data_IF_950064023710
#
_entry.id   IF_950064023710
#
_cell.length_a   1.000
_cell.length_b   1.000
_cell.length_c   1.000
_cell.angle_alpha   90.00
_cell.angle_beta   90.00
_cell.angle_gamma   90.00
#
_symmetry.space_group_name_H-M   'P 1'
#
loop_
_entity.id
_entity.type
_entity.pdbx_description
1 polymer ?
#
# COMPACT_ATOMS: atom_id res chain seq x y z
N UNK A 1 -35.84 -10.03 24.33
CA UNK A 1 -35.78 -11.43 24.65
C UNK A 1 -34.05 -11.49 25.63
N UNK A 2 -34.24 -12.17 27.05
CA UNK A 2 -33.59 -12.78 27.97
C UNK A 2 -32.76 -13.48 27.46
N UNK A 3 -31.12 -13.42 27.65
CA UNK A 3 -30.21 -14.02 26.99
C UNK A 3 -29.83 -15.14 28.18
N UNK A 4 -30.99 -15.52 29.30
CA UNK A 4 -31.14 -16.41 30.35
C UNK A 4 -30.75 -18.32 30.06
N UNK A 5 -30.71 -18.46 28.86
CA UNK A 5 -30.53 -20.11 29.40
C UNK A 5 -29.83 -20.84 27.97
N UNK A 6 -28.84 -19.80 27.35
CA UNK A 6 -27.98 -20.68 26.52
C UNK A 6 -26.86 -20.69 27.51
N UNK A 7 -26.04 -22.56 27.84
CA UNK A 7 -25.50 -23.08 28.39
C UNK A 7 -24.57 -21.81 28.26
N UNK A 8 -23.66 -20.40 29.14
CA UNK A 8 -22.18 -19.87 28.89
C UNK A 8 -21.47 -20.51 29.38
N UNK A 9 -21.06 -21.33 29.42
CA UNK A 9 -19.77 -22.26 29.62
C UNK A 9 -18.98 -22.92 28.11
N UNK A 10 -19.69 -22.92 27.05
CA UNK A 10 -19.45 -23.16 26.20
C UNK A 10 -18.39 -21.31 25.19
N UNK A 11 -19.64 -20.40 25.08
CA UNK A 11 -19.15 -19.23 24.38
C UNK A 11 -18.10 -18.61 24.63
N UNK A 12 -16.77 -18.86 23.95
CA UNK A 12 -15.62 -17.96 24.47
C UNK A 12 -14.87 -18.64 25.63
N UNK A 13 -14.52 -19.98 25.71
CA UNK A 13 -13.63 -20.25 26.68
C UNK A 13 -12.42 -19.38 26.04
N UNK A 14 -11.51 -18.96 26.88
CA UNK A 14 -10.01 -18.79 27.05
C UNK A 14 -10.78 -17.33 26.02
N UNK A 15 -11.31 -16.73 25.95
CA UNK A 15 -11.88 -15.16 25.08
C UNK A 15 -11.83 -15.28 23.48
N UNK A 16 -11.54 -16.62 23.62
CA UNK A 16 -11.62 -17.14 21.45
C UNK A 16 -13.29 -16.91 21.28
N UNK A 17 -13.40 -16.45 19.84
CA UNK A 17 -15.02 -16.37 19.51
C UNK A 17 -14.99 -17.69 18.17
N UNK A 18 -15.15 -18.28 17.64
CA UNK A 18 -15.29 -18.45 16.62
C UNK A 18 -16.55 -18.12 15.96
N UNK A 19 -16.27 -17.28 14.40
CA UNK A 19 -17.58 -16.60 13.92
C UNK A 19 -18.48 -17.73 13.63
N UNK A 20 -18.27 -19.39 13.02
CA UNK A 20 -18.62 -19.64 12.55
C UNK A 20 -19.62 -20.84 14.08
N UNK A 21 -19.25 -21.21 14.82
CA UNK A 21 -20.07 -21.19 16.47
C UNK A 21 -20.77 -20.55 17.05
N UNK A 22 -20.51 -19.21 16.57
CA UNK A 22 -21.41 -18.36 17.28
C UNK A 22 -23.12 -18.00 17.23
N UNK A 23 -23.76 -18.52 18.34
CA UNK A 23 -24.77 -18.95 18.22
C UNK A 23 -25.89 -17.95 17.54
N UNK A 24 -25.90 -16.52 17.46
CA UNK A 24 -25.94 -15.79 16.89
C UNK A 24 -25.90 -15.09 15.42
N UNK A 25 -26.98 -15.29 14.57
CA UNK A 25 -26.71 -15.24 12.95
C UNK A 25 -26.27 -16.47 12.47
N UNK A 26 -25.48 -16.03 11.18
CA UNK A 26 -24.79 -17.01 10.63
C UNK A 26 -23.73 -16.20 9.28
N UNK A 27 -22.23 -16.47 9.30
CA UNK A 27 -21.40 -15.72 9.19
C UNK A 27 -21.01 -16.47 8.08
N UNK A 28 -21.77 -17.44 7.26
CA UNK A 28 -21.59 -17.23 5.68
C UNK A 28 -22.51 -16.09 5.11
N UNK A 29 -23.36 -15.84 5.98
CA UNK A 29 -24.25 -14.95 5.30
C UNK A 29 -24.08 -13.67 5.65
N UNK A 30 -23.70 -12.99 6.64
CA UNK A 30 -23.27 -12.15 7.19
C UNK A 30 -22.65 -12.10 8.18
N UNK A 31 -21.06 -11.77 7.72
CA UNK A 31 -19.83 -12.19 9.40
C UNK A 31 -20.07 -10.94 9.50
N UNK A 32 -20.36 -9.97 8.94
CA UNK A 32 -19.96 -8.34 9.81
C UNK A 32 -20.95 -8.36 11.24
N UNK A 33 -22.34 -8.76 10.84
CA UNK A 33 -23.48 -9.22 11.79
C UNK A 33 -23.22 -9.90 13.27
N UNK A 34 -22.39 -10.90 12.91
CA UNK A 34 -21.96 -12.22 13.59
C UNK A 34 -20.40 -11.24 14.81
N UNK A 35 -19.68 -10.55 13.70
CA UNK A 35 -18.45 -9.93 14.72
C UNK A 35 -19.14 -9.05 15.66
N UNK A 36 -19.71 -8.19 14.85
CA UNK A 36 -20.98 -6.85 15.60
C UNK A 36 -21.17 -7.37 16.55
N UNK A 37 -21.84 -8.54 16.83
CA UNK A 37 -23.06 -9.14 18.02
C UNK A 37 -21.68 -10.30 18.90
N UNK A 38 -20.43 -10.16 18.67
CA UNK A 38 -19.93 -10.72 19.49
C UNK A 38 -18.90 -9.71 20.07
N UNK A 39 -18.55 -8.51 19.52
CA UNK A 39 -17.96 -7.26 20.02
C UNK A 39 -19.28 -6.92 21.42
N UNK A 40 -20.22 -6.70 21.00
CA UNK A 40 -21.72 -6.20 21.89
C UNK A 40 -21.25 -7.28 23.29
N UNK A 41 -21.20 -8.56 22.95
CA UNK A 41 -20.80 -9.49 24.17
C UNK A 41 -19.61 -9.44 24.74
N UNK A 42 -18.53 -9.02 23.98
CA UNK A 42 -17.82 -8.74 24.65
C UNK A 42 -17.26 -7.87 25.56
N UNK A 43 -18.01 -6.73 24.82
CA UNK A 43 -18.55 -5.20 26.14
C UNK A 43 -19.18 -5.68 27.14
N UNK A 44 -20.38 -6.77 27.22
CA UNK A 44 -21.48 -6.78 28.23
C UNK A 44 -20.29 -7.67 29.09
N UNK A 45 -19.41 -8.37 29.10
CA UNK A 45 -18.74 -8.89 30.09
C UNK A 45 -17.75 -8.20 30.44
N UNK A 46 -16.85 -7.07 30.37
CA UNK A 46 -15.82 -6.79 30.27
C UNK A 46 -16.45 -5.76 31.02
N UNK A 47 -17.58 -5.14 31.49
CA UNK A 47 -18.46 -4.25 32.08
C UNK A 47 -18.94 -4.69 32.65
N UNK A 48 -19.69 -6.29 33.20
CA UNK A 48 -19.59 -7.25 34.32
C UNK A 48 -18.49 -7.62 35.41
N UNK A 49 -17.71 -7.61 34.62
CA UNK A 49 -16.31 -7.96 35.49
C UNK A 49 -15.77 -6.58 36.19
N UNK A 50 -15.96 -5.49 36.36
CA UNK A 50 -16.17 -4.11 36.26
C UNK A 50 -17.16 -3.98 37.80
N UNK A 51 -17.51 -5.00 38.12
CA UNK A 51 -18.52 -4.71 39.12
C UNK A 51 -17.65 -5.88 40.25
N UNK A 52 -16.52 -6.59 40.19
CA UNK A 52 -16.78 -7.61 40.86
C UNK A 52 -15.24 -8.24 40.87
N UNK A 53 -14.42 -7.97 39.73
CA UNK A 53 -13.29 -8.28 39.91
C UNK A 53 -12.24 -7.47 40.83
N UNK A 54 -11.30 -7.60 41.59
CA UNK A 54 -10.27 -6.89 42.02
C UNK A 54 -9.38 -6.32 40.85
N UNK A 55 -8.72 -4.75 40.94
CA UNK A 55 -8.25 -4.45 39.56
C UNK A 55 -6.62 -4.75 39.37
N UNK A 56 -6.41 -6.09 39.94
CA UNK A 56 -5.20 -6.47 40.17
C UNK A 56 -4.95 -7.56 38.63
N UNK A 57 -5.81 -8.38 38.27
CA UNK A 57 -6.23 -9.02 37.16
C UNK A 57 -5.90 -8.69 35.85
N UNK A 58 -6.11 -7.34 35.73
CA UNK A 58 -6.43 -6.96 33.99
C UNK A 58 -7.17 -7.75 33.31
N UNK A 59 -7.95 -6.69 32.30
CA UNK A 59 -8.90 -7.12 31.35
C UNK A 59 -8.35 -8.07 30.28
N UNK A 60 -8.58 -9.12 30.18
CA UNK A 60 -7.99 -9.98 29.40
C UNK A 60 -8.46 -10.36 27.94
N UNK A 61 -7.79 -9.71 26.79
CA UNK A 61 -7.95 -9.60 25.37
C UNK A 61 -9.14 -10.57 24.91
N UNK A 62 -9.51 -10.09 23.86
CA UNK A 62 -10.48 -10.80 23.26
C UNK A 62 -9.90 -11.70 21.59
N UNK A 63 -10.19 -12.78 20.94
CA UNK A 63 -9.65 -12.99 19.76
C UNK A 63 -10.95 -13.64 18.94
N UNK A 64 -11.29 -13.03 18.02
CA UNK A 64 -12.29 -13.65 16.93
C UNK A 64 -11.64 -14.25 15.86
N UNK A 65 -12.01 -15.28 15.59
CA UNK A 65 -11.47 -16.08 15.36
C UNK A 65 -12.35 -16.38 13.82
N UNK A 66 -11.87 -16.36 12.79
CA UNK A 66 -12.24 -16.43 11.09
C UNK A 66 -11.84 -18.17 10.39
N UNK A 67 -12.36 -19.02 10.86
CA UNK A 67 -11.85 -20.10 9.82
C UNK A 67 -12.12 -20.12 8.37
N UNK A 68 -11.03 -20.89 7.73
CA UNK A 68 -11.34 -20.95 5.91
C UNK A 68 -12.62 -20.88 5.93
N UNK A 69 -12.80 -19.87 4.77
CA UNK A 69 -14.04 -19.93 3.94
C UNK A 69 -14.33 -18.79 3.00
N UNK A 70 -15.36 -18.63 2.45
CA UNK A 70 -15.84 -17.25 1.73
C UNK A 70 -17.22 -16.99 2.73
N UNK A 71 -16.88 -15.66 3.19
CA UNK A 71 -17.78 -15.00 4.35
C UNK A 71 -18.36 -13.51 3.66
N UNK A 72 -19.48 -13.45 3.55
CA UNK A 72 -20.28 -12.32 2.77
C UNK A 72 -20.47 -11.14 4.10
N UNK A 73 -20.03 -9.67 3.60
CA UNK A 73 -19.86 -8.91 4.45
C UNK A 73 -21.00 -8.07 3.82
N UNK A 74 -22.61 -7.92 4.47
CA UNK A 74 -23.54 -7.24 4.31
C UNK A 74 -23.92 -6.11 5.36
N UNK A 75 -23.31 -6.19 6.60
CA UNK A 75 -23.30 -5.53 7.56
C UNK A 75 -21.56 -4.88 7.89
N UNK A 76 -21.73 -3.59 7.73
CA UNK A 76 -20.45 -3.14 8.78
C UNK A 76 -19.83 -3.65 9.63
N UNK A 77 -18.21 -3.82 9.76
CA UNK A 77 -17.67 -4.62 10.93
C UNK A 77 -17.43 -2.77 11.63
N UNK A 78 -18.00 -2.77 13.18
CA UNK A 78 -17.59 -1.68 13.71
C UNK A 78 -16.62 -2.44 15.06
N UNK A 79 -15.51 -1.32 15.09
CA UNK A 79 -14.80 -1.59 16.43
C UNK A 79 -14.70 -0.57 16.96
N UNK A 80 -14.74 -0.41 18.61
CA UNK A 80 -14.86 0.51 19.51
C UNK A 80 -14.19 0.12 20.90
N UNK A 81 -14.08 -0.73 20.72
CA UNK A 81 -13.24 -1.89 21.78
C UNK A 81 -11.47 -1.69 21.31
N UNK A 82 -10.51 -1.93 22.36
CA UNK A 82 -9.04 -1.77 22.57
C UNK A 82 -8.70 -3.71 22.86
N UNK A 83 -7.76 -3.80 22.46
CA UNK A 83 -7.39 -5.04 23.31
C UNK A 83 -8.45 -6.12 22.12
N UNK A 84 -8.49 -5.70 20.88
CA UNK A 84 -9.07 -6.72 20.84
C UNK A 84 -8.14 -7.57 19.21
N UNK A 85 -8.25 -8.68 19.01
CA UNK A 85 -7.51 -9.41 17.69
C UNK A 85 -8.65 -9.97 16.66
N UNK A 86 -8.52 -10.02 15.21
CA UNK A 86 -9.54 -10.64 14.48
C UNK A 86 -8.32 -11.27 14.12
N UNK A 87 -8.67 -12.83 13.82
CA UNK A 87 -7.54 -13.59 13.37
C UNK A 87 -8.25 -14.63 12.18
N UNK A 88 -7.61 -14.60 11.58
CA UNK A 88 -7.93 -15.86 10.12
C UNK A 88 -7.31 -17.11 10.06
N UNK A 89 -7.50 -17.69 9.01
CA UNK A 89 -6.72 -19.12 8.29
C UNK A 89 -5.50 -19.09 7.45
N UNK A 90 -5.33 -17.60 7.25
CA UNK A 90 -4.49 -16.85 6.21
C UNK A 90 -4.94 -16.16 4.81
N UNK A 91 -4.32 -15.30 4.44
CA UNK A 91 -5.79 -14.57 3.29
C UNK A 91 -6.26 -15.02 2.23
N UNK A 92 -5.69 -16.36 2.00
CA UNK A 92 -5.92 -17.18 0.86
C UNK A 92 -5.86 -16.53 -0.76
N UNK A 93 -5.33 -15.27 -1.25
CA UNK A 93 -5.34 -14.48 -2.16
C UNK A 93 -4.49 -15.51 -3.37
N UNK A 94 -5.15 -15.05 -4.51
CA UNK A 94 -4.84 -15.45 -5.55
C UNK A 94 -4.26 -14.43 -6.53
N UNK A 95 -3.00 -13.91 -6.50
CA UNK A 95 -2.39 -13.37 -7.89
C UNK A 95 -3.51 -12.95 -9.43
N UNK A 96 -3.68 -11.63 -9.33
CA UNK A 96 -4.24 -11.23 -10.59
C UNK A 96 -3.83 -11.67 -11.70
N UNK A 97 -2.18 -12.24 -11.83
CA UNK A 97 -1.90 -12.85 -12.65
C UNK A 97 -2.20 -14.45 -12.74
N UNK A 98 -2.58 -14.86 -12.09
CA UNK A 98 -3.24 -16.42 -12.17
C UNK A 98 -4.71 -15.84 -12.72
N UNK A 99 -5.81 -15.33 -12.06
CA UNK A 99 -6.98 -15.01 -12.82
C UNK A 99 -7.06 -14.32 -14.02
N UNK A 100 -5.78 -13.90 -14.46
CA UNK A 100 -5.93 -13.00 -16.36
C UNK A 100 -5.37 -14.30 -16.94
N UNK A 101 -4.51 -14.83 -16.45
CA UNK A 101 -3.77 -15.61 -17.33
C UNK A 101 -4.38 -17.20 -17.50
N UNK A 102 -5.17 -17.92 -16.52
CA UNK A 102 -6.01 -19.08 -16.50
C UNK A 102 -7.47 -19.07 -17.05
N UNK A 103 -7.41 -19.80 -17.97
CA UNK A 103 -9.14 -19.84 -18.29
C UNK A 103 -9.81 -20.64 -17.39
N UNK A 104 -10.72 -20.67 -17.34
CA UNK A 104 -11.59 -20.57 -16.78
C UNK A 104 -12.42 -21.88 -15.94
N UNK A 105 -12.10 -22.72 -16.93
CA UNK A 105 -11.96 -24.34 -17.08
C UNK A 105 -11.13 -24.72 -16.31
N UNK A 106 -9.33 -24.45 -16.51
CA UNK A 106 -8.25 -24.91 -15.59
C UNK A 106 -8.85 -24.57 -13.99
N UNK A 107 -9.31 -23.54 -14.33
CA UNK A 107 -9.31 -23.09 -12.23
C UNK A 107 -10.46 -23.95 -12.25
N UNK A 108 -11.55 -24.14 -12.66
CA UNK A 108 -12.49 -25.06 -12.58
C UNK A 108 -11.95 -26.37 -11.91
N UNK A 109 -11.07 -27.13 -12.61
CA UNK A 109 -10.54 -28.21 -13.01
C UNK A 109 -9.45 -28.72 -11.08
N UNK A 110 -8.99 -27.23 -10.92
CA UNK A 110 -8.24 -27.18 -9.67
C UNK A 110 -8.42 -26.64 -8.30
N UNK A 111 -9.88 -27.03 -7.85
CA UNK A 111 -10.97 -26.34 -7.29
C UNK A 111 -9.96 -27.06 -5.72
N UNK A 112 -9.17 -27.92 -5.56
CA UNK A 112 -8.84 -28.24 -4.71
C UNK A 112 -7.40 -27.18 -4.25
N UNK A 113 -7.15 -26.31 -4.96
CA UNK A 113 -6.13 -24.86 -4.79
C UNK A 113 -6.89 -23.63 -4.35
N UNK A 114 -8.17 -23.66 -4.27
CA UNK A 114 -9.21 -22.56 -4.54
C UNK A 114 -10.25 -22.18 -3.38
N UNK A 115 -10.81 -21.98 -2.43
CA UNK A 115 -9.87 -20.54 -2.09
C UNK A 115 -9.47 -21.24 -0.82
N UNK A 116 -8.08 -21.13 -0.15
CA UNK A 116 -7.74 -21.42 0.68
C UNK A 116 -7.62 -20.19 1.48
N UNK A 117 -8.03 -20.31 2.72
CA UNK A 117 -8.04 -18.88 4.10
C UNK A 117 -9.02 -18.68 4.25
N UNK A 118 -9.33 -17.64 4.64
CA UNK A 118 -10.40 -16.67 5.64
C UNK A 118 -10.31 -15.65 4.64
N UNK A 119 -11.57 -15.42 4.01
CA UNK A 119 -12.16 -14.55 2.99
C UNK A 119 -13.14 -13.83 3.08
N UNK A 120 -13.21 -12.51 3.21
CA UNK A 120 -14.25 -11.44 3.78
C UNK A 120 -14.35 -11.02 2.30
N UNK A 121 -15.60 -10.86 1.84
CA UNK A 121 -16.47 -10.99 0.50
C UNK A 121 -17.21 -9.66 0.80
N UNK A 122 -17.08 -8.44 0.58
CA UNK A 122 -17.37 -6.91 0.69
C UNK A 122 -18.52 -6.63 -0.29
N UNK A 123 -20.12 -7.05 0.01
CA UNK A 123 -21.33 -6.84 -0.03
C UNK A 123 -21.44 -5.56 0.59
N UNK A 124 -21.21 -4.58 0.56
CA UNK A 124 -21.75 -3.38 1.47
C UNK A 124 -22.21 -2.74 0.38
N UNK A 125 -23.37 -1.67 0.49
CA UNK A 125 -24.10 -0.96 -0.61
C UNK A 125 -23.00 -0.10 -0.13
N UNK A 126 -22.68 0.62 -1.54
CA UNK A 126 -21.70 2.07 -1.83
C UNK A 126 -22.36 3.16 -1.70
N UNK A 127 -21.65 4.02 -0.62
CA UNK A 127 -22.32 5.62 0.12
C UNK A 127 -22.29 6.81 -1.11
N UNK A 128 -21.47 6.42 -2.02
CA UNK A 128 -21.47 7.14 -3.18
C UNK A 128 -20.93 6.59 -4.67
N UNK A 129 -21.94 7.00 -5.38
CA UNK A 129 -21.59 6.82 -7.12
C UNK A 129 -20.45 7.82 -7.86
N UNK A 130 -19.92 8.34 -7.12
CA UNK A 130 -18.92 9.36 -7.62
C UNK A 130 -17.15 8.23 -7.93
N UNK A 131 -16.77 8.26 -8.55
CA UNK A 131 -15.34 8.05 -8.86
C UNK A 131 -14.11 8.86 -8.42
N UNK A 132 -13.72 8.58 -7.18
CA UNK A 132 -12.19 8.92 -6.51
C UNK A 132 -12.73 10.29 -5.51
N UNK A 133 -13.60 9.48 -4.57
CA UNK A 133 -13.66 9.58 -3.39
C UNK A 133 -12.59 9.45 -2.35
N UNK A 134 -12.65 9.99 -1.44
CA UNK A 134 -11.63 9.71 -0.26
C UNK A 134 -12.41 9.04 0.57
N UNK A 135 -11.29 8.23 1.14
CA UNK A 135 -11.76 6.92 2.34
C UNK A 135 -12.85 7.15 3.11
N UNK A 136 -13.47 8.47 3.17
CA UNK A 136 -14.12 8.62 4.79
C UNK A 136 -15.49 8.83 4.26
N UNK A 137 -15.43 9.04 2.58
CA UNK A 137 -16.70 9.19 1.47
C UNK A 137 -16.95 7.41 1.31
N UNK A 138 -15.72 6.43 1.05
CA UNK A 138 -16.42 4.93 0.59
C UNK A 138 -16.87 4.24 2.11
N UNK A 139 -17.72 2.97 1.63
CA UNK A 139 -18.60 1.89 2.37
C UNK A 139 -17.08 1.15 2.65
N UNK A 140 -16.73 1.44 4.05
CA UNK A 140 -15.84 0.53 4.85
C UNK A 140 -16.40 -0.95 5.29
N UNK A 141 -15.62 -1.59 4.93
CA UNK A 141 -15.91 -2.98 5.61
C UNK A 141 -15.40 -3.00 7.27
N UNK A 142 -14.23 -2.46 7.34
CA UNK A 142 -14.54 -2.38 9.36
C UNK A 142 -14.00 -1.25 9.17
N UNK A 143 -14.67 -0.64 10.10
CA UNK A 143 -15.03 0.79 10.50
C UNK A 143 -14.09 0.97 12.57
N UNK A 144 -13.52 1.21 12.64
CA UNK A 144 -12.87 1.63 13.65
C UNK A 144 -12.81 3.02 14.25
N UNK A 145 -13.50 3.28 15.16
CA UNK A 145 -14.49 4.47 15.52
C UNK A 145 -14.45 4.87 17.23
N UNK A 146 -13.96 5.86 17.95
CA UNK A 146 -14.50 6.12 18.70
C UNK A 146 -14.55 7.48 19.33
N UNK A 147 -16.00 8.00 19.82
CA UNK A 147 -15.84 9.60 19.71
C UNK A 147 -15.42 9.77 21.31
N UNK A 148 -14.19 10.94 21.18
CA UNK A 148 -13.46 10.90 22.59
C UNK A 148 -12.26 10.21 23.10
N UNK A 149 -11.98 10.27 24.26
CA UNK A 149 -11.11 9.57 25.00
C UNK A 149 -11.59 8.30 25.81
N UNK A 150 -10.48 7.38 25.94
CA UNK A 150 -9.44 7.03 25.48
C UNK A 150 -9.10 6.81 23.75
N UNK A 151 -8.12 6.71 23.41
CA UNK A 151 -7.37 6.38 22.30
C UNK A 151 -7.86 5.50 22.23
N UNK A 152 -8.23 4.26 20.77
CA UNK A 152 -8.50 3.03 20.82
C UNK A 152 -6.94 2.39 20.85
N UNK A 153 -6.47 0.94 21.25
CA UNK A 153 -5.14 0.70 21.52
C UNK A 153 -5.31 -0.79 21.03
N UNK A 154 -4.17 -1.18 20.93
CA UNK A 154 -3.85 -2.53 20.56
C UNK A 154 -4.83 -3.48 19.92
N UNK A 155 -5.62 -3.06 18.39
CA UNK A 155 -6.48 -3.43 17.85
C UNK A 155 -5.18 -4.12 16.61
N UNK A 156 -5.31 -5.61 16.56
CA UNK A 156 -4.81 -6.94 15.62
C UNK A 156 -5.41 -7.05 14.42
N UNK A 157 -5.39 -6.96 13.42
CA UNK A 157 -6.24 -7.81 12.55
C UNK A 157 -4.81 -8.41 11.49
N UNK A 158 -4.98 -10.06 11.40
CA UNK A 158 -4.54 -10.74 11.24
C UNK A 158 -4.93 -11.88 10.53
N UNK A 159 -4.27 -12.42 9.07
CA UNK A 159 -4.31 -13.53 8.28
C UNK A 159 -5.99 -13.92 7.66
N UNK A 160 -6.64 -12.88 7.51
CA UNK A 160 -7.19 -13.00 6.38
C UNK A 160 -7.56 -12.06 5.07
N UNK A 161 -8.26 -12.27 4.21
CA UNK A 161 -8.52 -11.06 2.69
C UNK A 161 -9.95 -10.80 3.17
N UNK A 162 -9.47 -9.39 2.84
CA UNK A 162 -10.73 -8.19 2.52
C UNK A 162 -11.05 -8.01 1.06
N UNK A 163 -11.88 -8.95 0.13
CA UNK A 163 -12.29 -8.63 -1.05
C UNK A 163 -13.71 -7.86 -1.74
N UNK A 164 -13.22 -6.70 -2.05
CA UNK A 164 -13.63 -5.56 -2.85
C UNK A 164 -14.75 -6.34 -4.29
N UNK A 165 -14.80 -7.48 -4.40
CA UNK A 165 -15.48 -8.01 -5.40
C UNK A 165 -15.74 -7.25 -7.02
N UNK A 166 -15.71 -6.22 -6.83
CA UNK A 166 -15.86 -5.34 -8.31
C UNK A 166 -15.11 -5.26 -8.89
N UNK A 167 -14.03 -6.13 -9.53
CA UNK A 167 -13.09 -6.08 -10.78
C UNK A 167 -13.53 -6.29 -12.02
N UNK A 168 -13.98 -4.82 -13.00
CA UNK A 168 -14.36 -5.75 -14.41
C UNK A 168 -13.23 -5.70 -15.16
N UNK A 169 -13.33 -7.40 -15.89
CA UNK A 169 -11.92 -6.64 -16.83
C UNK A 169 -13.28 -7.14 -18.08
N UNK A 170 -13.41 -6.16 -18.96
CA UNK A 170 -13.78 -5.95 -19.93
C UNK A 170 -12.82 -6.34 -21.33
N UNK A 171 -13.03 -7.77 -21.46
CA UNK A 171 -12.31 -7.69 -22.93
C UNK A 171 -10.53 -7.92 -22.54
N UNK A 172 -10.12 -8.48 -21.40
CA UNK A 172 -8.82 -8.77 -21.09
C UNK A 172 -7.91 -7.37 -20.74
N UNK A 173 -8.78 -5.90 -20.97
CA UNK A 173 -8.47 -5.29 -20.50
C UNK A 173 -9.10 -4.74 -19.14
N UNK A 174 -8.23 -3.93 -18.39
CA UNK A 174 -8.70 -2.96 -16.87
C UNK A 174 -9.31 -1.80 -17.34
N UNK A 175 -10.48 -1.83 -17.20
CA UNK A 175 -10.80 -0.34 -16.62
C UNK A 175 -10.18 0.58 -15.76
N UNK A 176 -9.66 2.05 -16.40
CA UNK A 176 -9.08 3.09 -15.33
C UNK A 176 -9.72 3.17 -14.21
N UNK A 177 -11.50 3.29 -14.38
CA UNK A 177 -12.25 3.16 -13.03
C UNK A 177 -12.09 2.08 -12.22
N UNK A 178 -12.03 0.44 -12.61
CA UNK A 178 -11.87 -0.46 -11.94
C UNK A 178 -12.15 -0.26 -10.27
N UNK A 179 -10.67 0.53 -10.18
CA UNK A 179 -10.28 0.54 -8.87
C UNK A 179 -11.68 1.48 -8.16
N UNK A 180 -12.12 2.44 -8.93
CA UNK A 180 -12.78 3.07 -7.92
C UNK A 180 -14.40 2.48 -7.82
N UNK A 181 -14.27 1.60 -6.76
CA UNK A 181 -15.82 1.12 -6.37
C UNK A 181 -16.12 1.51 -5.67
N UNK A 182 -16.21 2.71 -4.68
CA UNK A 182 -16.58 3.12 -3.44
C UNK A 182 -16.15 2.34 -2.16
N UNK A 183 -15.37 1.50 -2.02
CA UNK A 183 -15.08 0.53 -1.08
C UNK A 183 -14.07 0.88 -0.16
N UNK A 184 -13.55 0.78 0.89
CA UNK A 184 -12.84 0.55 1.80
C UNK A 184 -12.78 -0.30 2.72
N UNK A 185 -11.54 -1.07 2.21
CA UNK A 185 -11.13 -2.33 3.17
C UNK A 185 -10.96 -2.09 5.22
N UNK A 186 -10.28 -1.04 5.40
CA UNK A 186 -9.70 -0.78 6.61
C UNK A 186 -10.08 0.41 6.58
N UNK A 187 -11.01 1.34 7.34
CA UNK A 187 -10.81 2.63 7.61
C UNK A 187 -10.61 2.97 9.33
N UNK A 188 -10.05 3.74 9.81
CA UNK A 188 -9.88 3.78 11.68
C UNK A 188 -9.79 5.01 11.72
N UNK A 189 -11.33 5.75 11.91
CA UNK A 189 -11.54 7.44 12.09
C UNK A 189 -11.50 7.48 13.80
N UNK A 190 -10.39 7.38 14.17
CA UNK A 190 -10.24 7.55 15.54
C UNK A 190 -8.90 8.41 16.32
N UNK A 191 -7.95 8.48 17.25
CA UNK A 191 -6.74 8.69 17.76
C UNK A 191 -6.77 6.88 17.89
N UNK A 192 -5.93 6.50 17.27
CA UNK A 192 -5.29 4.80 17.69
C UNK A 192 -3.46 5.03 18.27
N UNK A 193 -3.50 3.90 18.99
CA UNK A 193 -2.25 3.24 19.44
C UNK A 193 -1.82 1.71 19.33
N UNK A 194 -0.74 1.52 19.00
CA UNK A 194 0.06 -0.17 19.32
C UNK A 194 -0.81 -0.99 17.53
N UNK A 195 -1.46 -0.38 16.81
CA UNK A 195 -2.22 -1.18 16.32
C UNK A 195 -1.23 -2.18 15.04
N UNK A 196 -1.59 -3.43 15.02
CA UNK A 196 -1.08 -4.60 14.30
C UNK A 196 -1.81 -5.26 13.03
N UNK A 197 -1.47 -4.64 12.06
CA UNK A 197 -2.34 -5.04 10.53
C UNK A 197 -1.01 -6.22 9.50
N UNK A 198 -1.42 -7.57 9.77
CA UNK A 198 -0.16 -8.22 9.47
C UNK A 198 -0.79 -8.74 8.55
N UNK A 199 -0.29 -9.87 7.85
CA UNK A 199 -0.68 -11.46 7.12
C UNK A 199 -2.02 -11.16 6.61
N UNK A 200 -2.67 -9.53 5.96
CA UNK A 200 -3.50 -9.87 5.02
C UNK A 200 -3.58 -9.47 3.93
N UNK A 201 -4.49 -10.39 3.39
CA UNK A 201 -4.51 -9.71 2.05
C UNK A 201 -5.73 -8.71 1.74
N UNK A 202 -6.12 -7.72 1.34
CA UNK A 202 -6.21 -6.52 0.74
C UNK A 202 -6.41 -6.42 -1.01
N UNK A 203 -7.65 -6.75 -1.68
CA UNK A 203 -7.93 -6.93 -3.23
C UNK A 203 -9.42 -6.22 -3.34
N UNK A 204 -9.42 -5.33 -4.61
CA UNK A 204 -10.21 -4.82 -5.30
C UNK A 204 -10.86 -3.89 -4.82
N UNK A 205 -10.35 -2.94 -4.04
CA UNK A 205 -10.88 -2.19 -3.05
C UNK A 205 -10.36 -0.44 -3.61
N UNK A 206 -11.34 0.53 -3.74
CA UNK A 206 -10.64 1.42 -3.91
C UNK A 206 -9.92 2.29 -2.78
N UNK A 207 -10.24 1.78 -1.29
CA UNK A 207 -8.83 2.11 -0.75
C UNK A 207 -8.67 0.82 0.34
N UNK A 208 -7.77 0.00 0.41
CA UNK A 208 -7.08 -0.92 0.99
C UNK A 208 -7.24 -0.77 2.89
N UNK A 209 -6.44 0.72 2.83
CA UNK A 209 -6.36 0.81 4.87
C UNK A 209 -5.62 1.94 4.54
N UNK A 210 -6.78 2.97 5.08
CA UNK A 210 -6.40 4.48 5.23
C UNK A 210 -6.96 4.66 7.07
N UNK A 211 -6.10 5.05 8.05
CA UNK A 211 -5.76 5.05 9.22
C UNK A 211 -5.26 6.67 9.57
N UNK A 212 -6.54 7.27 10.20
CA UNK A 212 -5.87 8.60 11.05
C UNK A 212 -5.42 8.37 11.85
N UNK A 213 -4.54 9.63 12.55
CA UNK A 213 -3.99 9.65 13.66
C UNK A 213 -3.65 8.68 14.56
N UNK A 214 -2.21 7.98 13.75
CA UNK A 214 -2.03 6.76 13.82
C UNK A 214 -0.34 7.17 14.88
N UNK A 215 -0.30 6.44 16.04
CA UNK A 215 0.66 6.53 16.71
C UNK A 215 1.15 4.49 17.05
N UNK A 216 2.36 4.34 16.80
CA UNK A 216 3.09 3.57 17.12
C UNK A 216 2.23 2.12 15.95
N UNK A 217 1.78 2.12 15.03
CA UNK A 217 1.17 1.52 13.76
C UNK A 217 2.52 0.28 13.29
N UNK A 218 1.75 -1.03 13.29
CA UNK A 218 2.82 -1.59 12.29
C UNK A 218 1.50 -2.19 11.40
N UNK A 219 1.97 -2.02 10.10
CA UNK A 219 1.24 -2.53 8.88
C UNK A 219 2.57 -3.36 8.13
N UNK A 220 2.82 -5.08 8.18
CA UNK A 220 3.77 -5.74 8.16
C UNK A 220 2.89 -7.00 7.30
N UNK A 221 3.78 -7.94 6.90
CA UNK A 221 4.03 -8.33 5.92
C UNK A 221 2.36 -9.06 5.27
N UNK A 222 1.75 -8.06 4.45
CA UNK A 222 0.53 -7.90 3.93
C UNK A 222 0.79 -8.05 1.99
N UNK A 223 -0.18 -8.78 1.69
CA UNK A 223 -0.32 -8.52 0.39
C UNK A 223 -1.59 -7.73 0.15
N UNK A 224 -1.30 -6.18 -0.72
CA UNK A 224 -2.45 -5.59 -1.13
C UNK A 224 -2.30 -5.12 -2.31
N UNK A 225 -3.07 -5.36 -3.44
CA UNK A 225 -3.10 -5.66 -4.77
C UNK A 225 -4.52 -5.13 -5.08
N UNK A 226 -4.29 -4.95 -5.97
CA UNK A 226 -5.72 -4.38 -7.07
C UNK A 226 -6.67 -3.25 -6.56
N UNK A 227 -6.05 -2.42 -5.79
CA UNK A 227 -6.78 -1.25 -5.18
C UNK A 227 -6.28 -0.16 -5.65
N UNK A 228 -7.21 0.97 -5.51
CA UNK A 228 -6.92 2.15 -5.96
C UNK A 228 -5.78 2.55 -5.15
N UNK A 229 -6.06 3.16 -4.18
CA UNK A 229 -4.78 3.40 -2.99
C UNK A 229 -5.00 2.54 -1.83
N UNK A 230 -3.75 2.18 -1.69
CA UNK A 230 -2.96 0.86 -0.71
C UNK A 230 -2.89 1.10 0.67
N UNK A 231 -2.13 1.84 1.38
CA UNK A 231 -2.01 2.32 2.57
C UNK A 231 -1.70 4.01 2.54
N UNK A 232 -2.72 4.42 3.35
CA UNK A 232 -3.15 5.85 3.70
C UNK A 232 -2.97 6.13 5.22
N UNK A 233 -2.04 6.81 5.59
CA UNK A 233 -1.78 7.73 6.70
C UNK A 233 -1.86 9.09 6.40
N UNK A 234 -3.68 9.11 7.90
CA UNK A 234 -3.75 10.32 7.02
C UNK A 234 -3.98 11.11 8.46
N UNK A 235 -3.91 12.60 8.46
CA UNK A 235 -4.17 13.45 9.32
C UNK A 235 -2.78 14.32 10.15
N UNK A 236 -2.45 13.05 11.06
CA UNK A 236 -1.31 13.00 11.77
C UNK A 236 -1.05 12.15 12.29
N UNK A 237 0.42 11.44 12.88
CA UNK A 237 0.75 10.46 13.73
C UNK A 237 2.28 10.43 13.78
N UNK A 238 2.82 9.33 14.54
CA UNK A 238 4.02 9.22 15.13
C UNK A 238 4.80 7.96 14.84
N UNK A 239 5.68 7.17 14.61
CA UNK A 239 6.17 6.07 14.71
C UNK A 239 5.84 4.98 14.41
N UNK A 240 5.35 5.14 12.95
CA UNK A 240 4.82 3.97 12.47
C UNK A 240 5.22 3.25 11.48
N UNK A 241 5.13 2.09 11.12
CA UNK A 241 5.91 0.86 10.29
C UNK A 241 5.22 0.37 9.69
N UNK A 242 5.80 1.03 8.47
CA UNK A 242 5.05 0.12 6.79
C UNK A 242 6.01 -0.52 6.25
N UNK A 243 6.17 -2.04 6.56
CA UNK A 243 7.46 -3.17 6.29
C UNK A 243 7.08 -4.63 5.35
N UNK A 244 7.84 -4.67 4.86
CA UNK A 244 7.91 -6.29 4.00
C UNK A 244 6.34 -6.71 3.43
N UNK A 245 5.76 -5.29 3.11
CA UNK A 245 4.50 -5.44 2.40
C UNK A 245 4.48 -5.84 0.60
N UNK A 246 3.96 -6.54 -0.10
CA UNK A 246 3.55 -6.10 -1.37
C UNK A 246 2.78 -5.67 -1.51
N UNK A 247 2.75 -4.50 -2.50
CA UNK A 247 1.98 -3.69 -2.88
C UNK A 247 1.72 -3.00 -4.03
N UNK A 248 0.59 -2.85 -4.41
CA UNK A 248 0.48 -2.88 -5.97
C UNK A 248 -0.97 -1.56 -5.97
N UNK A 249 -0.63 -0.43 -6.26
CA UNK A 249 -1.96 0.25 -6.41
C UNK A 249 -2.70 0.63 -7.81
N UNK A 250 -3.61 0.98 -8.02
CA UNK A 250 -4.72 1.33 -8.87
C UNK A 250 -3.89 2.62 -9.69
N UNK A 251 -4.04 2.51 -10.64
CA UNK A 251 -4.18 3.89 -11.60
C UNK A 251 -4.24 5.31 -10.96
N UNK A 252 -5.17 5.56 -10.16
CA UNK A 252 -5.65 7.22 -9.34
C UNK A 252 -4.77 7.00 -8.03
N UNK A 253 -4.60 5.86 -7.45
CA UNK A 253 -3.76 5.78 -6.15
C UNK A 253 -2.54 5.61 -5.80
N UNK A 254 -1.96 5.61 -4.69
CA UNK A 254 -0.59 5.59 -3.91
C UNK A 254 -0.50 4.43 -3.37
N UNK A 255 0.38 3.75 -3.50
CA UNK A 255 0.91 2.62 -2.99
C UNK A 255 1.20 2.91 -1.70
N UNK A 256 1.81 3.78 -0.90
CA UNK A 256 2.34 4.44 0.18
C UNK A 256 2.21 5.80 0.21
N UNK A 257 0.98 6.71 0.99
CA UNK A 257 0.61 7.75 1.10
C UNK A 257 0.63 7.73 2.77
N UNK A 258 1.85 9.46 3.07
CA UNK A 258 0.94 9.57 4.76
C UNK A 258 1.34 11.18 4.78
N UNK A 259 0.69 12.04 5.65
CA UNK A 259 0.71 13.21 5.68
C UNK A 259 0.78 13.76 7.12
N UNK A 260 1.47 14.61 7.08
CA UNK A 260 1.88 15.07 8.84
C UNK A 260 2.03 14.23 9.99
N UNK A 261 3.06 13.03 9.47
CA UNK A 261 3.65 12.00 10.51
C UNK A 261 5.01 12.43 10.56
N UNK A 262 5.91 12.08 11.81
CA UNK A 262 7.10 11.94 12.25
C UNK A 262 7.61 10.35 12.40
N UNK A 263 9.13 10.22 12.07
CA UNK A 263 10.01 9.09 12.43
C UNK A 263 8.98 7.88 12.08
N UNK A 264 8.55 7.70 10.72
CA UNK A 264 7.48 6.63 10.48
C UNK A 264 9.20 5.62 9.21
N UNK A 265 9.07 4.45 9.43
CA UNK A 265 9.77 3.40 8.63
C UNK A 265 9.04 2.73 7.96
N UNK A 266 9.45 2.80 6.67
CA UNK A 266 8.41 2.12 5.55
C UNK A 266 10.35 1.53 4.63
N UNK A 267 9.74 0.19 4.85
CA UNK A 267 11.00 -0.25 4.76
C UNK A 267 10.58 -2.05 4.25
N UNK A 268 11.79 -3.02 3.36
CA UNK A 268 11.42 -4.02 2.37
C UNK A 268 10.19 -4.74 1.67
N UNK A 269 9.32 -3.11 1.42
CA UNK A 269 8.44 -3.55 0.77
C UNK A 269 8.80 -3.34 -0.89
N UNK A 270 7.98 -4.59 -1.40
CA UNK A 270 7.89 -4.66 -2.36
C UNK A 270 6.46 -3.61 -3.52
N UNK A 271 7.01 -2.61 -4.11
CA UNK A 271 5.84 -2.11 -4.70
C UNK A 271 5.30 -2.19 -6.36
N UNK A 272 4.82 -2.38 -6.65
CA UNK A 272 4.31 -2.82 -8.13
C UNK A 272 3.86 -1.67 -8.92
N UNK A 273 4.22 -1.62 -10.59
CA UNK A 273 4.22 -0.17 -11.33
C UNK A 273 2.82 0.37 -11.18
N UNK A 274 1.81 0.45 -10.99
CA UNK A 274 0.33 0.67 -11.21
C UNK A 274 -0.72 2.05 -10.85
N UNK A 275 0.42 2.34 -9.64
CA UNK A 275 0.19 3.38 -8.88
C UNK A 275 0.62 4.93 -9.37
N UNK A 276 -0.61 6.34 -9.02
CA UNK A 276 0.31 7.54 -9.43
C UNK A 276 1.49 7.73 -9.02
N UNK A 277 1.43 7.30 -7.48
CA UNK A 277 3.07 7.29 -6.81
C UNK A 277 3.30 5.96 -6.44
N UNK A 278 4.53 5.48 -6.35
CA UNK A 278 5.31 4.44 -5.20
C UNK A 278 5.11 4.73 -3.48
N UNK A 279 5.42 6.13 -3.37
CA UNK A 279 5.54 6.57 -1.99
C UNK A 279 5.24 8.23 -1.98
N UNK A 280 4.17 8.65 -1.32
CA UNK A 280 4.11 9.79 -1.51
C UNK A 280 3.90 10.72 0.15
N UNK A 281 4.76 11.33 0.63
CA UNK A 281 5.14 12.10 1.66
C UNK A 281 5.02 13.20 1.87
N UNK A 282 3.77 14.05 2.21
CA UNK A 282 3.49 15.30 2.62
C UNK A 282 3.27 15.88 3.90
N UNK A 283 4.23 16.70 4.50
CA UNK A 283 4.98 17.86 5.68
C UNK A 283 5.18 16.38 6.87
N UNK A 284 5.86 15.39 6.10
CA UNK A 284 6.86 14.43 7.13
C UNK A 284 8.26 14.27 7.43
N UNK A 285 8.15 14.28 8.51
CA UNK A 285 9.77 14.52 9.18
C UNK A 285 10.29 13.04 9.88
N UNK A 286 11.73 13.32 9.73
CA UNK A 286 12.45 12.34 10.18
C UNK A 286 12.22 10.72 9.97
N UNK A 287 11.85 10.23 9.16
CA UNK A 287 11.27 9.56 8.63
C UNK A 287 12.49 8.48 7.69
N UNK A 288 12.49 7.17 7.82
CA UNK A 288 13.49 6.55 6.65
C UNK A 288 12.53 5.57 5.92
N UNK A 289 13.46 5.46 4.61
CA UNK A 289 12.55 5.14 3.34
C UNK A 289 13.59 4.16 2.99
N UNK A 290 13.75 2.71 3.43
CA UNK A 290 15.07 2.24 3.04
C UNK A 290 14.75 0.23 2.54
N UNK A 291 15.18 -0.17 1.99
CA UNK A 291 15.65 -1.42 1.31
C UNK A 291 14.24 -1.32 0.72
N UNK A 292 13.34 -0.60 -0.24
CA UNK A 292 12.24 -0.75 -0.87
C UNK A 292 12.30 -1.44 -2.38
N UNK A 293 11.82 -2.27 -3.09
CA UNK A 293 11.94 -2.41 -4.28
C UNK A 293 10.33 -1.40 -5.04
N UNK A 294 10.70 -0.68 -5.74
CA UNK A 294 9.91 0.56 -6.15
C UNK A 294 9.87 0.21 -7.60
N UNK A 295 8.93 -0.44 -8.30
CA UNK A 295 8.57 -0.40 -9.44
C UNK A 295 7.70 -0.29 -10.27
N UNK A 296 7.70 1.25 -10.86
CA UNK A 296 6.86 1.58 -11.62
C UNK A 296 7.52 2.19 -13.50
N UNK A 297 6.38 2.51 -13.97
CA UNK A 297 6.87 2.62 -15.73
C UNK A 297 6.48 4.28 -15.66
N UNK A 298 5.77 4.91 -14.08
CA UNK A 298 5.40 6.44 -14.32
C UNK A 298 6.55 6.89 -13.51
N UNK A 299 6.80 8.31 -13.86
CA UNK A 299 8.10 9.67 -12.90
C UNK A 299 7.22 9.53 -11.36
N UNK A 300 7.51 10.27 -10.08
CA UNK A 300 7.15 10.08 -8.94
C UNK A 300 6.96 9.09 -8.46
N UNK A 301 7.94 8.26 -8.46
CA UNK A 301 7.90 7.11 -7.50
C UNK A 301 8.33 7.55 -6.17
N UNK A 302 9.22 8.13 -5.97
CA UNK A 302 8.98 8.98 -4.58
C UNK A 302 8.89 10.01 -4.25
N UNK A 303 7.95 11.21 -3.78
CA UNK A 303 7.30 12.14 -3.67
C UNK A 303 7.58 12.57 -2.02
N UNK A 304 8.66 13.37 -2.02
CA UNK A 304 8.75 14.53 -0.58
C UNK A 304 7.70 15.98 -0.95
N UNK A 305 6.67 16.03 -0.57
CA UNK A 305 5.95 17.38 -0.57
C UNK A 305 5.74 18.21 0.84
N UNK A 306 5.18 19.42 0.54
CA UNK A 306 5.44 20.36 1.57
C UNK A 306 6.91 20.52 2.65
N UNK A 307 6.24 20.64 3.59
CA UNK A 307 7.77 20.88 4.74
C UNK A 307 8.33 19.54 5.11
N UNK A 308 8.49 18.36 3.87
CA UNK A 308 9.07 17.12 4.24
C UNK A 308 10.54 17.41 5.07
N UNK A 309 11.01 16.90 5.97
CA UNK A 309 12.38 17.84 6.57
C UNK A 309 13.26 16.31 7.49
N UNK A 310 14.38 16.14 7.44
CA UNK A 310 15.29 15.24 8.03
C UNK A 310 14.85 13.74 7.85
N UNK A 311 14.35 13.42 6.16
CA UNK A 311 13.99 11.85 6.38
C UNK A 311 15.27 11.66 5.12
N UNK A 312 15.40 10.03 5.58
CA UNK A 312 16.52 9.73 5.23
C UNK A 312 15.78 8.14 3.68
N UNK A 313 16.03 8.73 2.39
CA UNK A 313 15.82 7.75 1.48
C UNK A 313 17.12 6.87 1.01
N UNK A 314 17.02 5.78 1.67
CA UNK A 314 18.27 5.00 1.41
C UNK A 314 18.05 3.50 0.91
N UNK A 315 19.33 3.18 0.11
CA UNK A 315 19.49 1.63 -0.08
C UNK A 315 18.04 1.00 -0.70
N UNK A 316 17.49 2.01 -1.83
CA UNK A 316 16.42 1.14 -2.26
C UNK A 316 16.94 0.93 -3.57
N UNK A 317 15.75 0.27 -4.18
CA UNK A 317 15.97 -0.42 -5.75
C UNK A 317 14.24 0.42 -6.24
N UNK A 318 14.83 1.42 -7.58
CA UNK A 318 13.99 2.53 -7.68
C UNK A 318 14.02 1.81 -9.54
N UNK A 319 13.05 1.41 -10.21
CA UNK A 319 13.18 0.62 -11.21
C UNK A 319 11.79 0.97 -12.26
N UNK A 320 12.36 1.75 -13.09
CA UNK A 320 11.42 2.39 -14.31
C UNK A 320 11.43 1.53 -15.64
N UNK A 321 10.13 0.65 -15.94
CA UNK A 321 10.15 0.03 -17.02
C UNK A 321 9.88 0.97 -18.28
N UNK A 322 10.17 0.46 -19.50
CA UNK A 322 10.34 1.24 -20.32
C UNK A 322 9.08 0.98 -21.21
N UNK A 323 8.09 0.61 -20.78
CA UNK A 323 6.59 0.92 -21.68
C UNK A 323 5.62 0.48 -20.55
N UNK A 324 4.70 1.48 -20.51
CA UNK A 324 3.44 0.84 -19.47
C UNK A 324 3.10 -0.68 -20.07
N UNK A 325 2.61 -1.38 -18.65
CA UNK A 325 1.85 -2.61 -18.60
C UNK A 325 0.74 -2.47 -19.83
N UNK A 326 0.58 -3.65 -20.56
CA UNK A 326 -0.12 -3.91 -21.39
C UNK A 326 -2.02 -3.44 -21.06
N UNK A 327 -2.21 -3.84 -19.67
CA UNK A 327 -3.47 -3.03 -19.91
C UNK A 327 -3.49 -1.80 -19.32
N UNK A 328 -2.21 -0.82 -19.48
CA UNK A 328 -2.22 0.34 -18.74
C UNK A 328 -1.80 1.22 -20.16
N UNK A 329 -1.87 0.41 -21.05
CA UNK A 329 -1.65 1.61 -22.53
C UNK A 329 -2.64 2.45 -22.25
N UNK A 330 -1.68 4.08 -22.55
CA UNK A 330 -2.67 5.12 -22.59
C UNK A 330 -2.99 5.46 -21.46
N UNK A 331 -2.78 5.62 -20.59
CA UNK A 331 -2.98 5.64 -19.27
C UNK A 331 -1.41 6.70 -18.86
N UNK A 332 -2.25 8.16 -18.17
CA UNK A 332 -0.88 8.80 -17.56
C UNK A 332 -1.43 9.17 -16.10
N UNK A 333 -0.92 8.64 -15.13
CA UNK A 333 -1.01 9.09 -13.53
C UNK A 333 -0.93 10.88 -13.43
N UNK A 334 -0.70 11.61 -14.70
CA UNK A 334 -0.77 13.22 -14.94
C UNK A 334 0.40 13.57 -14.46
N UNK A 335 1.84 12.68 -14.27
CA UNK A 335 2.93 13.77 -13.72
C UNK A 335 3.62 13.82 -15.03
N UNK A 336 4.44 14.38 -15.20
CA UNK A 336 5.40 14.26 -16.47
C UNK A 336 6.69 14.26 -15.81
N UNK A 337 7.55 14.19 -17.37
CA UNK A 337 8.69 13.24 -16.96
C UNK A 337 9.91 13.99 -16.58
N UNK A 338 9.43 15.42 -16.44
CA UNK A 338 10.15 16.79 -16.15
C UNK A 338 9.97 16.48 -13.76
N UNK A 339 9.06 16.24 -13.31
CA UNK A 339 8.95 16.15 -12.11
C UNK A 339 9.77 15.39 -11.51
N UNK A 340 10.62 14.29 -11.86
CA UNK A 340 11.41 13.05 -11.51
C UNK A 340 10.61 12.44 -10.83
N UNK A 341 11.47 11.15 -11.49
CA UNK A 341 11.45 9.33 -10.48
C UNK A 341 11.67 9.77 -8.96
N UNK A 342 12.10 10.66 -8.41
CA UNK A 342 12.41 10.86 -6.76
C UNK A 342 12.32 12.47 -7.20
N UNK A 343 11.20 13.46 -6.32
CA UNK A 343 10.68 14.59 -6.15
C UNK A 343 10.80 15.28 -4.89
N UNK A 344 11.64 16.17 -4.63
CA UNK A 344 11.76 16.41 -3.37
C UNK A 344 11.68 17.95 -2.77
N UNK A 345 10.76 18.04 -2.04
CA UNK A 345 10.53 19.36 -1.48
C UNK A 345 10.86 19.23 -0.03
N UNK A 346 11.68 20.35 0.48
CA UNK A 346 12.13 20.22 2.44
C UNK A 346 13.24 20.53 2.46
N UNK A 347 13.63 20.24 3.37
CA UNK A 347 15.05 20.52 4.29
C UNK A 347 15.31 19.72 4.84
N UNK A 348 16.91 19.52 5.05
CA UNK A 348 17.86 18.71 5.87
C UNK A 348 17.53 17.02 5.12
N UNK A 349 16.97 16.53 4.06
CA UNK A 349 16.76 15.59 3.71
C UNK A 349 17.82 14.44 2.99
N UNK A 350 18.03 13.48 3.50
CA UNK A 350 19.36 12.34 2.66
C UNK A 350 18.76 11.66 1.87
N UNK A 351 19.59 11.81 0.73
CA UNK A 351 19.60 10.36 -0.78
C UNK A 351 20.34 9.86 -0.66
N UNK A 352 20.70 8.42 -0.04
CA UNK A 352 21.87 8.29 -0.44
C UNK A 352 21.93 6.34 -0.86
N UNK A 353 22.89 5.98 -1.76
CA UNK A 353 23.00 4.79 -1.94
C UNK A 353 21.93 4.32 -2.57
N UNK A 354 21.33 4.72 -3.12
CA UNK A 354 19.77 4.22 -3.88
C UNK A 354 20.70 3.39 -5.39
N UNK A 355 19.79 2.63 -5.75
CA UNK A 355 20.27 2.23 -7.53
C UNK A 355 19.11 2.64 -7.94
N UNK A 356 19.52 3.10 -9.11
CA UNK A 356 18.07 4.04 -9.93
C UNK A 356 18.13 3.47 -11.14
N UNK A 357 17.17 2.75 -11.82
CA UNK A 357 17.68 2.35 -12.94
C UNK A 357 16.25 2.67 -13.90
N UNK A 358 16.70 3.24 -14.90
CA UNK A 358 15.64 3.65 -15.93
C UNK A 358 15.48 3.34 -17.54
N UNK A 359 14.99 2.53 -17.54
CA UNK A 359 14.65 2.43 -19.38
C UNK A 359 13.29 2.87 -19.75
N UNK A 360 13.48 3.96 -20.81
CA UNK A 360 12.59 4.60 -21.37
C UNK A 360 12.52 4.76 -22.98
N UNK A 361 12.09 4.60 -23.35
CA UNK A 361 11.91 4.99 -24.88
C UNK A 361 11.37 6.64 -25.23
N UNK A 362 12.33 7.32 -25.97
CA UNK A 362 12.25 8.55 -26.22
C UNK A 362 10.44 8.86 -26.89
N UNK A 363 9.80 8.06 -26.98
CA UNK A 363 8.22 8.45 -27.95
C UNK A 363 7.52 8.10 -26.64
N UNK A 364 7.71 7.17 -24.82
CA UNK A 364 6.96 7.19 -24.16
C UNK A 364 7.24 8.18 -22.86
N UNK A 365 7.90 9.51 -23.21
CA UNK A 365 8.33 10.64 -22.76
C UNK A 365 6.71 11.35 -22.22
N UNK A 366 6.34 11.50 -21.25
CA UNK A 366 5.38 12.45 -21.07
C UNK A 366 5.48 13.81 -20.42
N UNK A 367 4.85 14.60 -21.25
CA UNK A 367 4.89 16.06 -21.14
C UNK A 367 6.46 17.15 -21.14
N UNK A 368 7.34 16.14 -21.51
CA UNK A 368 8.84 16.73 -21.94
C UNK A 368 9.18 16.33 -22.88
N UNK A 369 10.71 16.81 -23.41
CA UNK A 369 11.71 15.76 -23.98
C UNK A 369 12.58 15.38 -23.58
N UNK A 370 12.44 15.01 -22.24
CA UNK A 370 13.76 14.59 -21.39
C UNK A 370 13.14 13.83 -20.00
N UNK A 371 14.06 12.77 -19.33
CA UNK A 371 13.44 12.56 -18.08
C UNK A 371 14.20 12.65 -17.26
N UNK A 372 13.58 13.20 -15.93
CA UNK A 372 14.74 13.34 -14.61
C UNK A 372 14.67 12.48 -13.51
N UNK A 373 15.51 12.07 -12.98
CA UNK A 373 15.44 11.26 -12.39
C UNK A 373 15.52 11.64 -10.76
N UNK A 374 16.17 12.59 -10.68
CA UNK A 374 16.18 13.38 -9.00
C UNK A 374 15.78 14.98 -9.13
N UNK A 375 15.06 15.29 -8.84
CA UNK A 375 14.23 16.47 -8.60
C UNK A 375 14.32 17.34 -7.19
N UNK A 376 15.07 18.15 -6.55
CA UNK A 376 14.98 19.10 -6.05
C UNK A 376 14.67 20.25 -5.93
N UNK A 377 12.93 20.10 -5.86
CA UNK A 377 12.32 21.09 -6.54
C UNK A 377 12.45 22.72 -5.24
N UNK A 378 12.52 22.63 -4.13
CA UNK A 378 12.67 23.39 -3.38
C UNK A 378 13.13 23.01 -2.01
N UNK A 379 13.63 23.67 -1.23
CA UNK A 379 14.82 23.86 0.10
C UNK A 379 15.82 23.71 0.38
N UNK A 380 16.15 23.56 1.20
CA UNK A 380 17.81 23.70 1.39
C UNK A 380 18.28 22.40 2.78
N UNK A 381 19.66 22.42 2.23
CA UNK A 381 20.35 21.20 3.54
C UNK A 381 19.96 20.06 2.59
N UNK A 382 19.74 19.78 2.03
CA UNK A 382 19.58 18.19 0.91
C UNK A 382 21.05 17.45 0.53
N UNK A 383 20.79 16.27 1.08
CA UNK A 383 22.26 15.77 1.09
C UNK A 383 21.85 14.40 -0.06
N UNK A 384 22.40 14.59 -1.42
CA UNK A 384 22.30 13.41 -2.07
C UNK A 384 23.50 13.23 -2.38
N UNK A 385 23.70 11.79 -2.64
CA UNK A 385 25.08 10.98 -2.48
C UNK A 385 25.39 9.41 -2.85
N UNK A 386 26.40 9.17 -3.43
CA UNK A 386 26.52 8.00 -3.54
C UNK A 386 25.09 7.22 -4.24
N UNK A 387 24.12 7.59 -4.87
CA UNK A 387 22.86 7.15 -5.51
C UNK A 387 23.82 6.47 -6.94
N UNK A 388 23.20 5.16 -7.48
CA UNK A 388 23.97 4.68 -8.58
C UNK A 388 22.75 4.67 -10.26
N UNK A 389 22.77 5.85 -10.70
CA UNK A 389 22.33 6.21 -12.09
C UNK A 389 22.12 5.30 -13.01
N UNK A 390 21.38 4.69 -13.24
CA UNK A 390 21.73 3.75 -14.93
C UNK A 390 20.16 4.74 -15.61
N UNK A 391 20.48 4.92 -17.04
CA UNK A 391 19.73 5.30 -17.78
C UNK A 391 19.52 4.55 -19.32
N UNK A 392 19.09 4.34 -20.01
CA UNK A 392 18.95 3.16 -20.95
C UNK A 392 17.63 3.52 -21.73
N UNK A 393 17.94 3.38 -23.17
CA UNK A 393 16.83 3.70 -23.94
C UNK A 393 16.99 2.17 -25.09
N UNK A 394 15.61 1.24 -24.24
CA UNK A 394 15.12 0.54 -25.12
C UNK A 394 14.69 0.70 -26.57
N UNK A 395 14.59 1.46 -27.40
CA UNK A 395 14.59 1.62 -28.78
C UNK A 395 15.90 1.17 -29.74
N UNK A 396 16.34 1.24 -28.94
CA UNK A 396 17.98 1.22 -29.95
C UNK A 396 18.49 -0.41 -29.29
N UNK A 397 17.60 -1.15 -28.88
CA UNK A 397 18.13 -2.41 -28.88
C UNK A 397 17.56 -3.48 -30.01
N UNK A 398 18.36 -4.18 -30.28
CA UNK A 398 17.99 -5.36 -31.37
C UNK A 398 17.30 -5.96 -30.97
N UNK A 399 16.28 -6.63 -31.32
CA UNK A 399 14.94 -7.05 -30.56
C UNK A 399 15.54 -8.61 -31.37
N UNK A 400 16.05 -8.94 -29.72
CA UNK A 400 16.10 -10.28 -29.90
C UNK A 400 15.02 -11.88 -30.29
N UNK A 401 15.26 -12.02 -31.46
CA UNK A 401 14.04 -12.78 -31.70
C UNK A 401 14.11 -14.10 -31.01
N UNK A 402 12.93 -13.61 -29.74
CA UNK A 402 12.54 -14.82 -28.36
C UNK A 402 11.60 -15.89 -29.05
N UNK A 403 12.02 -16.75 -28.75
CA UNK A 403 11.41 -17.94 -29.44
C UNK A 403 10.79 -18.10 -27.90
N UNK A 404 8.94 -18.53 -28.53
CA UNK A 404 7.98 -18.71 -27.92
C UNK A 404 8.56 -19.60 -26.79
N UNK A 405 8.36 -18.94 -25.16
CA UNK A 405 8.55 -19.70 -24.17
C UNK A 405 7.24 -19.15 -23.24
N UNK A 406 6.90 -20.71 -23.25
CA UNK A 406 5.77 -20.61 -22.08
C UNK A 406 5.12 -20.36 -20.93
N UNK A 407 6.44 -19.58 -19.87
CA UNK A 407 5.96 -19.38 -18.57
C UNK A 407 6.22 -18.12 -18.37
N UNK A 408 5.97 -17.74 -17.01
CA UNK A 408 6.06 -16.15 -16.81
C UNK A 408 7.96 -16.28 -16.07
N UNK A 409 8.46 -17.02 -16.01
CA UNK A 409 10.01 -17.22 -15.75
C UNK A 409 10.53 -16.83 -17.12
N UNK A 410 9.57 -16.96 -18.30
CA UNK A 410 10.51 -16.40 -19.77
C UNK A 410 10.26 -15.23 -19.99
N UNK A 411 9.21 -14.31 -19.47
CA UNK A 411 9.00 -12.95 -19.28
C UNK A 411 10.59 -12.49 -18.76
N UNK A 412 10.88 -12.61 -17.23
CA UNK A 412 11.96 -12.13 -16.71
C UNK A 412 13.42 -12.47 -17.42
N UNK A 413 13.64 -13.88 -18.24
CA UNK A 413 14.51 -14.22 -18.41
C UNK A 413 14.98 -13.18 -20.22
N UNK A 414 13.51 -12.81 -20.94
CA UNK A 414 13.78 -12.15 -21.73
C UNK A 414 14.17 -10.68 -21.42
N UNK A 415 13.26 -10.44 -20.46
CA UNK A 415 13.41 -8.86 -19.73
C UNK A 415 15.13 -8.79 -19.54
N UNK A 416 15.83 -9.62 -18.62
CA UNK A 416 17.22 -9.90 -18.53
C UNK A 416 17.81 -9.67 -19.56
N UNK A 417 17.61 -10.25 -20.19
CA UNK A 417 18.73 -10.48 -21.78
C UNK A 417 18.10 -9.42 -22.67
N UNK A 418 17.22 -8.39 -22.71
CA UNK A 418 17.25 -7.01 -23.32
C UNK A 418 18.08 -5.98 -22.70
N UNK A 419 18.59 -6.18 -20.95
CA UNK A 419 18.87 -5.08 -20.21
C UNK A 419 20.40 -5.13 -20.52
N UNK A 420 21.03 -6.44 -20.82
CA UNK A 420 22.10 -6.18 -21.16
C UNK A 420 22.44 -5.74 -22.16
N UNK A 421 21.89 -5.46 -23.60
CA UNK A 421 22.03 -4.80 -24.76
C UNK A 421 21.71 -3.38 -24.90
N UNK A 422 20.98 -2.69 -23.66
CA UNK A 422 20.79 -1.24 -23.69
C UNK A 422 21.69 -0.34 -24.23
N UNK A 423 21.81 0.48 -24.55
CA UNK A 423 22.31 1.87 -24.96
C UNK A 423 22.32 2.83 -24.14
N UNK A 424 22.99 3.72 -23.31
CA UNK A 424 22.52 4.92 -22.83
C UNK A 424 21.58 5.91 -23.30
N UNK A 425 20.63 6.07 -22.46
CA UNK A 425 19.38 7.18 -23.12
C UNK A 425 19.69 8.68 -22.52
N UNK A 426 20.16 9.48 -23.76
CA UNK A 426 20.76 10.85 -24.22
C UNK A 426 19.74 11.52 -23.18
N UNK A 427 18.73 12.16 -23.43
CA UNK A 427 18.07 12.61 -23.17
C UNK A 427 17.27 12.33 -21.37
N UNK A 428 18.33 12.36 -20.50
CA UNK A 428 18.25 12.26 -19.41
C UNK A 428 19.27 13.35 -18.57
N UNK A 429 18.44 13.74 -17.32
CA UNK A 429 19.07 14.41 -16.44
C UNK A 429 18.63 13.82 -15.29
N UNK A 430 20.30 14.17 -14.53
CA UNK A 430 20.54 12.61 -13.17
C UNK A 430 19.87 13.42 -12.11
N UNK A 431 20.04 14.67 -12.02
CA UNK A 431 19.65 15.18 -10.74
C UNK A 431 19.03 16.89 -11.75
N UNK A 432 18.21 17.50 -11.16
CA UNK A 432 18.51 19.04 -11.34
C UNK A 432 18.23 19.72 -9.63
N UNK A 433 18.61 21.14 -9.80
CA UNK A 433 18.30 21.61 -8.23
C UNK A 433 17.66 22.88 -8.71
N UNK A 434 16.29 22.68 -8.41
CA UNK A 434 15.89 24.14 -9.01
C UNK A 434 15.73 25.72 -8.58
N UNK A 435 15.65 26.79 -9.02
CA UNK A 435 15.86 28.07 -8.41
C UNK A 435 15.55 28.52 -6.78
N UNK A 436 14.19 27.82 -6.27
CA UNK A 436 14.15 27.96 -5.05
C UNK A 436 15.07 27.06 -4.08
N UNK A 437 16.04 26.30 -4.85
CA UNK A 437 17.01 25.20 -3.86
C UNK A 437 18.15 26.15 -3.34
N UNK A 438 18.61 26.04 -1.79
CA UNK A 438 20.31 26.51 -1.98
C UNK A 438 20.89 25.60 -0.56
N UNK A 439 21.93 25.75 -0.83
CA UNK A 439 22.65 25.28 0.36
C UNK A 439 22.63 23.57 0.13
N UNK A 440 22.19 23.07 -0.44
CA UNK A 440 22.10 21.35 -0.61
C UNK A 440 23.37 20.79 -1.62
N UNK A 441 23.72 19.80 -1.30
CA UNK A 441 24.69 18.77 -1.53
C UNK A 441 24.41 18.19 -2.61
N UNK A 442 25.06 17.77 -3.45
CA UNK A 442 25.27 16.29 -4.14
C UNK A 442 26.39 16.05 -4.70
N UNK A 443 26.90 14.54 -4.06
CA UNK A 443 28.11 14.06 -4.65
C UNK A 443 28.18 12.76 -5.08
N UNK A 444 28.91 12.77 -6.09
CA UNK A 444 29.34 11.32 -6.91
C UNK A 444 27.61 10.52 -7.42
N UNK A 445 26.82 11.21 -7.52
CA UNK A 445 25.44 10.85 -7.85
C UNK A 445 25.40 10.85 -9.05
N UNK A 446 25.44 12.36 -10.00
CA UNK A 446 25.09 12.47 -11.29
C UNK A 446 26.22 12.81 -12.16
N UNK A 447 26.42 12.12 -13.54
CA UNK A 447 27.26 12.55 -14.31
C UNK A 447 27.84 13.86 -14.28
N UNK A 448 28.94 14.60 -14.98
CA UNK A 448 29.21 15.61 -15.02
C UNK A 448 28.26 16.38 -15.98
N UNK A 449 28.05 16.14 -17.13
CA UNK A 449 27.18 16.18 -18.11
C UNK A 449 25.74 16.05 -17.82
N UNK A 450 25.28 15.24 -16.50
CA UNK A 450 23.82 15.09 -16.74
C UNK A 450 22.80 15.63 -15.70
N UNK A 451 23.61 17.21 -15.20
CA UNK A 451 23.78 18.11 -13.88
C UNK A 451 22.91 19.45 -13.65
N UNK A 452 21.94 19.90 -13.53
CA UNK A 452 21.23 20.97 -13.93
C UNK A 452 21.68 21.94 -12.12
N UNK A 453 21.65 22.72 -12.21
CA UNK A 453 21.89 23.50 -10.81
C UNK A 453 21.34 24.94 -10.99
N UNK A 454 20.20 25.32 -10.87
CA UNK A 454 19.89 26.58 -11.09
C UNK A 454 19.46 27.51 -9.70
N UNK A 455 19.78 26.70 -8.35
CA UNK A 455 19.77 27.19 -6.99
C UNK A 455 20.99 28.47 -6.27
N UNK A 456 20.87 28.50 -5.10
CA UNK A 456 22.24 29.03 -4.49
C UNK A 456 22.70 28.47 -3.72
N UNK A 457 24.39 28.60 -3.97
CA UNK A 457 24.96 28.11 -2.72
C UNK A 457 25.33 26.41 -2.81
N UNK A 458 25.00 25.95 -3.91
CA UNK A 458 24.60 24.36 -3.73
C UNK A 458 26.13 24.08 -4.21
N UNK A 459 26.69 22.92 -3.52
CA UNK A 459 27.89 22.11 -3.88
C UNK A 459 27.51 21.18 -4.60
N UNK A 460 27.70 20.96 -6.30
CA UNK A 460 27.63 19.47 -7.14
C UNK A 460 29.02 19.21 -7.07
N UNK A 461 29.53 18.41 -6.67
CA UNK A 461 30.66 17.20 -7.16
C UNK A 461 30.03 16.05 -8.13
N UNK A 462 29.63 16.24 -9.42
CA UNK A 462 29.40 15.11 -10.53
C UNK A 462 30.95 14.54 -10.79
N UNK A 463 30.69 13.16 -11.34
CA UNK A 463 31.87 12.13 -11.87
C UNK A 463 32.29 12.55 -13.38
#
# INVERSE_FOLDING_TARGET
MSIANVSTNKLGANNVYDVTNWPFGNAYEDIGSVINSIIAHIKERQNSVEHGIELSEGKPGAVIYIPPGDYHLKTQILIDISYLRIEGSGHGFISSSIRFNTEQSALEQYQDIWPGGSRILVDLPVKNEQVGTSSENCSAAILIKRDGLPRISSVELVGFCIDGLHFTNKDGQIDENSYLNGKTGLYVDCANDSFCIRDMGFIYLEHAVAIREADALTIDNNFIAECGSCVELLTCGQACKVANNLIGAGYCGHSIYAENYGGLLISANNVFPRGRSSIHLLNVSRSNIASNRLHSFYPGMVILEGQCCENLISSNHLLRDPEPWAPMQGYNNGINDDYGLVHINGANNSMISNHISSSIAPEHLVGSDHSVIIKVNSGNGNYIANNHIVATDPSQSKELEVKEASSCFATQVEAMTRISNLKPFEKVCDVILEPATHDNQVIFTARKDKYQDQGLNNVVMAL
#
